data_IF_293102089272
#
_entry.id   IF_293102089272
#
_cell.length_a   1.000
_cell.length_b   1.000
_cell.length_c   1.000
_cell.angle_alpha   90.00
_cell.angle_beta   90.00
_cell.angle_gamma   90.00
#
_symmetry.space_group_name_H-M   'P 1'
#
loop_
_entity.id
_entity.type
_entity.pdbx_description
1 polymer ?
#
# COMPACT_ATOMS: atom_id res chain seq x y z
N UNK A 1 10.22 11.02 11.34
CA UNK A 1 9.61 10.59 9.73
C UNK A 1 10.30 10.68 8.93
N UNK A 2 9.65 9.95 7.49
CA UNK A 2 10.67 10.02 6.55
C UNK A 2 9.62 10.22 5.02
N UNK A 3 10.27 10.78 3.88
CA UNK A 3 9.41 11.09 2.55
C UNK A 3 10.22 10.43 1.80
N UNK A 4 9.47 10.06 0.93
CA UNK A 4 10.16 9.60 -0.84
C UNK A 4 11.08 10.70 -1.31
N UNK A 5 11.93 10.14 -2.14
CA UNK A 5 13.15 10.49 -2.69
C UNK A 5 12.29 12.14 -3.64
N UNK A 6 11.12 11.71 -4.24
CA UNK A 6 10.45 13.06 -5.49
C UNK A 6 10.30 14.29 -3.79
N UNK A 7 10.47 13.83 -2.60
CA UNK A 7 10.18 15.16 -1.43
C UNK A 7 8.98 15.04 -1.24
N UNK A 8 8.53 16.32 -0.55
CA UNK A 8 6.95 16.35 0.09
C UNK A 8 6.54 17.17 1.09
N UNK A 9 5.11 16.82 1.57
CA UNK A 9 4.65 18.14 2.47
C UNK A 9 5.21 17.08 4.11
N UNK A 10 5.48 17.82 4.75
CA UNK A 10 6.23 17.32 5.81
C UNK A 10 5.53 18.45 7.05
N UNK A 11 5.57 18.13 8.31
CA UNK A 11 5.05 18.84 9.27
C UNK A 11 6.09 18.88 10.55
N UNK A 12 6.70 20.05 11.04
CA UNK A 12 7.74 19.83 11.40
C UNK A 12 7.52 20.34 13.05
N UNK A 13 7.65 19.48 14.43
CA UNK A 13 6.95 20.06 15.79
C UNK A 13 7.84 20.34 16.49
N UNK A 14 7.59 21.70 17.25
CA UNK A 14 9.16 22.82 17.95
C UNK A 14 8.35 23.62 18.61
N UNK A 15 9.18 24.32 19.55
CA UNK A 15 8.88 25.13 20.81
C UNK A 15 8.63 26.95 20.03
N UNK A 16 7.97 27.77 20.50
CA UNK A 16 7.98 28.63 20.38
C UNK A 16 8.57 29.68 19.16
N UNK A 17 7.73 29.16 18.32
CA UNK A 17 8.08 29.08 16.42
C UNK A 17 7.02 30.82 16.42
N UNK A 18 7.74 31.33 16.09
CA UNK A 18 7.04 33.19 16.02
C UNK A 18 6.12 33.18 15.01
N UNK A 19 5.61 34.08 15.08
CA UNK A 19 4.49 34.46 13.70
C UNK A 19 5.50 35.24 12.90
N UNK A 20 5.53 34.47 11.58
CA UNK A 20 6.24 35.36 10.76
C UNK A 20 6.60 34.95 9.05
N UNK A 21 5.99 36.06 8.61
CA UNK A 21 5.84 35.55 7.03
C UNK A 21 7.22 35.43 6.16
N UNK A 22 7.81 35.25 6.83
CA UNK A 22 9.63 34.88 6.38
C UNK A 22 9.83 33.46 7.13
N UNK A 23 9.29 32.56 7.77
CA UNK A 23 9.44 31.13 8.09
C UNK A 23 9.91 30.73 6.70
N UNK A 24 10.49 29.85 7.07
CA UNK A 24 11.63 28.80 6.44
C UNK A 24 11.82 27.43 6.89
N UNK A 25 11.95 26.77 5.91
CA UNK A 25 12.77 25.25 6.37
C UNK A 25 13.70 24.99 5.69
N UNK A 26 15.04 24.79 6.04
CA UNK A 26 15.71 24.29 5.82
C UNK A 26 16.42 22.75 5.88
N UNK A 27 17.08 21.91 5.06
CA UNK A 27 17.04 20.64 4.13
C UNK A 27 18.84 20.24 4.24
N UNK A 28 19.19 19.79 5.06
CA UNK A 28 20.96 20.01 5.35
C UNK A 28 21.35 20.69 5.56
N UNK A 29 22.64 21.46 4.48
CA UNK A 29 23.28 22.43 4.37
C UNK A 29 22.68 23.19 3.21
N UNK A 30 22.11 23.50 2.25
CA UNK A 30 21.92 24.49 1.31
C UNK A 30 20.40 24.63 0.90
N UNK A 31 19.82 23.69 0.89
CA UNK A 31 18.30 23.25 0.39
C UNK A 31 17.09 24.20 1.52
N UNK A 32 16.91 25.12 0.89
CA UNK A 32 15.81 26.41 1.58
C UNK A 32 14.77 26.28 0.74
N UNK A 33 13.29 26.33 1.88
CA UNK A 33 12.02 26.14 1.19
C UNK A 33 11.04 27.35 2.47
N UNK A 34 9.85 27.58 1.71
CA UNK A 34 9.29 28.53 2.26
C UNK A 34 8.68 27.55 3.21
N UNK A 35 7.94 27.89 4.61
CA UNK A 35 7.09 27.31 5.51
C UNK A 35 5.70 28.18 5.60
N UNK A 36 4.59 27.04 6.23
CA UNK A 36 3.66 27.83 6.70
C UNK A 36 3.96 27.24 8.18
N UNK A 37 3.71 28.48 9.07
CA UNK A 37 3.57 28.22 10.52
C UNK A 37 1.88 27.75 10.90
N UNK A 38 1.43 26.86 11.58
CA UNK A 38 0.54 26.40 11.88
C UNK A 38 -0.28 26.47 12.89
N UNK A 39 1.25 26.56 13.58
CA UNK A 39 1.02 26.90 15.76
C UNK A 39 2.28 27.73 15.93
N UNK A 40 2.05 27.75 17.70
CA UNK A 40 3.16 28.34 17.75
C UNK A 40 4.21 26.82 18.36
N UNK A 41 3.52 25.85 17.78
CA UNK A 41 4.25 24.35 17.93
C UNK A 41 5.00 23.93 16.81
N UNK A 42 4.18 24.18 15.46
CA UNK A 42 3.89 23.51 14.59
C UNK A 42 4.19 24.17 13.32
N UNK A 43 4.95 23.73 12.24
CA UNK A 43 4.86 24.47 10.87
C UNK A 43 5.09 23.12 9.81
N UNK A 44 4.82 23.39 8.80
CA UNK A 44 4.30 22.66 7.45
C UNK A 44 5.75 23.20 6.56
N UNK A 45 6.20 22.37 6.04
CA UNK A 45 7.57 22.43 5.37
C UNK A 45 6.92 22.08 4.16
N UNK A 46 7.92 21.99 2.38
CA UNK A 46 7.88 21.15 1.70
C UNK A 46 9.38 21.10 1.61
N UNK A 47 9.52 19.55 1.63
CA UNK A 47 10.85 18.64 1.87
C UNK A 47 11.41 18.71 -0.07
N UNK A 48 11.90 19.17 -0.62
CA UNK A 48 12.60 19.11 -1.93
C UNK A 48 12.79 17.79 -2.08
N UNK A 49 12.85 17.31 -3.53
CA UNK A 49 13.81 16.33 -4.02
C UNK A 49 15.32 15.99 -3.61
N UNK A 50 15.50 14.96 -2.84
CA UNK A 50 16.95 14.54 -2.62
C UNK A 50 16.97 13.01 -2.60
N UNK A 51 18.00 12.67 -2.82
CA UNK A 51 19.06 11.42 -2.71
C UNK A 51 18.52 10.77 -1.47
N UNK A 52 18.11 9.21 -1.38
CA UNK A 52 17.97 8.86 -0.37
C UNK A 52 19.01 9.31 1.00
N UNK A 53 18.21 8.68 2.41
CA UNK A 53 19.04 9.31 3.34
C UNK A 53 18.63 10.01 4.45
N UNK A 54 19.93 10.12 5.52
CA UNK A 54 19.38 11.22 6.84
C UNK A 54 20.13 12.11 6.57
N UNK A 55 18.84 13.67 6.44
CA UNK A 55 18.95 14.97 6.08
C UNK A 55 18.22 15.70 7.94
N UNK A 56 19.20 16.80 8.37
CA UNK A 56 18.90 17.82 9.14
C UNK A 56 17.64 18.37 8.45
N UNK A 57 16.67 18.59 9.69
CA UNK A 57 15.69 19.78 8.96
C UNK A 57 16.02 20.98 10.07
N UNK A 58 15.70 22.12 9.68
CA UNK A 58 15.83 23.41 10.42
C UNK A 58 14.92 24.09 10.49
N UNK A 59 14.38 25.33 11.04
CA UNK A 59 13.55 25.97 10.90
C UNK A 59 14.26 27.15 11.13
N UNK A 60 13.58 28.59 10.31
CA UNK A 60 14.06 30.18 10.82
C UNK A 60 12.95 30.63 10.50
N UNK A 61 12.28 31.31 11.49
CA UNK A 61 11.12 32.45 11.56
C UNK A 61 11.90 33.86 10.85
N UNK A 62 12.56 34.40 10.75
CA UNK A 62 13.06 35.59 10.39
C UNK A 62 13.94 34.96 8.46
N UNK A 63 13.62 34.06 8.37
CA UNK A 63 14.77 33.88 7.58
C UNK A 63 16.00 33.29 6.63
N UNK A 64 16.51 33.76 8.21
CA UNK A 64 18.39 34.12 8.39
C UNK A 64 18.37 32.99 9.30
N UNK A 65 18.41 33.20 10.15
CA UNK A 65 19.18 32.42 11.45
C UNK A 65 18.00 31.37 11.80
N UNK A 66 18.61 29.82 11.59
CA UNK A 66 18.29 29.05 11.83
C UNK A 66 18.45 27.94 12.69
N UNK A 67 17.47 27.36 13.41
CA UNK A 67 17.47 26.76 14.83
C UNK A 67 16.84 24.91 14.31
N UNK A 68 17.49 24.31 14.79
CA UNK A 68 17.57 23.12 14.84
C UNK A 68 17.23 22.54 16.06
N UNK A 69 17.43 20.76 16.04
CA UNK A 69 17.71 20.29 17.31
C UNK A 69 18.76 20.56 18.17
N UNK A 70 19.04 20.21 19.45
CA UNK A 70 19.79 19.71 20.19
C UNK A 70 21.14 18.86 19.33
N UNK A 71 22.27 18.78 18.99
CA UNK A 71 23.26 17.91 18.34
C UNK A 71 22.98 16.25 18.93
N UNK A 72 22.40 15.99 19.98
CA UNK A 72 21.81 14.80 20.09
C UNK A 72 20.32 13.95 19.87
N UNK A 73 19.50 15.32 18.91
CA UNK A 73 18.56 14.60 18.70
C UNK A 73 18.15 13.86 17.22
N UNK A 74 17.58 12.75 17.63
CA UNK A 74 17.61 11.87 16.33
C UNK A 74 16.47 12.35 15.41
N UNK A 75 15.30 12.98 16.09
CA UNK A 75 14.13 13.25 15.62
C UNK A 75 14.26 14.89 14.47
N UNK A 76 15.00 15.63 14.63
CA UNK A 76 15.61 16.19 13.45
C UNK A 76 16.27 16.27 12.23
N UNK A 77 16.25 14.74 12.12
CA UNK A 77 16.55 14.31 10.90
C UNK A 77 15.24 13.39 10.29
N UNK A 78 15.00 13.90 8.91
CA UNK A 78 14.13 13.34 8.08
C UNK A 78 14.86 12.50 7.06
N UNK A 79 14.04 11.11 7.37
CA UNK A 79 14.49 10.00 6.39
C UNK A 79 14.06 10.07 4.72
N UNK A 80 15.04 9.91 3.38
CA UNK A 80 14.72 10.08 2.78
C UNK A 80 15.07 9.12 2.02
N UNK A 81 13.39 7.93 1.52
CA UNK A 81 13.57 6.68 0.93
C UNK A 81 13.55 6.64 -0.44
N UNK A 82 13.73 5.55 -0.85
CA UNK A 82 13.54 5.80 -2.62
C UNK A 82 12.00 5.58 -2.60
N UNK A 83 11.83 5.80 -3.77
CA UNK A 83 10.01 6.15 -3.98
C UNK A 83 9.77 4.46 -4.26
N UNK A 84 8.54 4.35 -3.96
CA UNK A 84 7.49 3.12 -3.85
C UNK A 84 7.14 3.17 -5.05
N UNK A 85 7.45 2.05 -5.92
CA UNK A 85 6.27 1.58 -7.12
C UNK A 85 5.72 0.48 -6.94
N UNK A 86 4.69 0.57 -7.76
CA UNK A 86 3.94 -1.06 -7.75
C UNK A 86 3.75 -1.38 -9.19
N UNK A 87 4.25 -2.56 -9.90
CA UNK A 87 4.54 -3.00 -10.85
C UNK A 87 2.97 -3.52 -11.43
N UNK A 88 2.85 -4.58 -10.56
CA UNK A 88 1.92 -5.66 -11.01
C UNK A 88 0.69 -6.24 -9.57
N UNK A 89 -0.55 -6.39 -10.09
CA UNK A 89 -1.06 -7.32 -8.69
C UNK A 89 -1.67 -8.94 -9.59
N UNK A 90 -1.69 -9.89 -8.68
CA UNK A 90 -2.22 -11.21 -9.26
C UNK A 90 -2.61 -11.53 -7.47
N UNK A 91 -3.93 -12.48 -8.14
CA UNK A 91 -4.65 -12.43 -9.06
C UNK A 91 -5.55 -11.38 -9.83
N UNK A 92 -5.84 -10.88 -10.58
CA UNK A 92 -6.65 -10.05 -11.45
C UNK A 92 -8.63 -10.24 -11.26
N UNK A 93 -8.55 -11.18 -10.59
CA UNK A 93 -10.30 -11.66 -10.67
C UNK A 93 -10.23 -12.32 -9.19
N UNK A 94 -11.67 -12.06 -8.76
CA UNK A 94 -12.10 -13.30 -6.81
C UNK A 94 -13.55 -13.05 -7.02
N UNK A 95 -14.02 -13.92 -6.07
CA UNK A 95 -15.15 -13.68 -5.85
C UNK A 95 -15.80 -12.68 -5.25
N UNK A 96 -17.16 -12.05 -5.45
CA UNK A 96 -18.02 -11.47 -4.56
C UNK A 96 -18.04 -11.81 -3.31
N UNK A 97 -17.71 -12.54 -2.68
CA UNK A 97 -17.28 -13.02 -1.22
C UNK A 97 -16.60 -12.41 -0.59
N UNK A 98 -15.17 -12.08 -1.72
CA UNK A 98 -13.75 -11.43 -1.01
C UNK A 98 -13.31 -12.91 -0.74
N UNK A 99 -12.22 -12.26 0.23
CA UNK A 99 -11.10 -13.49 0.61
C UNK A 99 -9.92 -14.04 -0.29
N UNK A 100 -9.84 -13.59 -1.43
CA UNK A 100 -8.82 -13.71 -2.43
C UNK A 100 -7.44 -12.66 -1.80
N UNK A 101 -6.55 -13.91 -1.85
CA UNK A 101 -5.30 -13.50 -1.04
C UNK A 101 -4.35 -12.55 -2.65
N UNK A 102 -4.43 -11.36 -2.87
CA UNK A 102 -4.18 -10.59 -3.84
C UNK A 102 -2.60 -10.33 -3.84
N UNK A 103 -1.43 -10.81 -4.23
CA UNK A 103 -0.35 -10.62 -4.63
C UNK A 103 0.14 -9.23 -5.33
N UNK A 104 0.65 -8.12 -4.63
CA UNK A 104 1.34 -7.28 -5.26
C UNK A 104 2.69 -6.88 -4.99
N UNK A 105 3.00 -6.98 -6.00
CA UNK A 105 4.51 -6.86 -6.54
C UNK A 105 4.92 -5.30 -7.09
N UNK A 106 6.36 -4.74 -6.62
CA UNK A 106 6.64 -3.59 -6.80
C UNK A 106 8.13 -3.18 -5.95
N UNK A 107 8.48 -2.23 -5.92
CA UNK A 107 9.60 -2.11 -5.65
C UNK A 107 9.49 -1.70 -4.51
N UNK A 108 10.98 -1.29 -2.91
CA UNK A 108 10.87 -0.52 -2.19
C UNK A 108 9.60 -0.49 -0.81
N UNK A 109 9.01 -1.47 -0.80
CA UNK A 109 7.86 -1.61 -0.16
C UNK A 109 8.63 -1.00 1.19
N UNK A 110 7.81 -0.27 2.15
CA UNK A 110 8.21 0.01 3.53
C UNK A 110 7.68 -1.44 4.37
N UNK A 111 8.41 -1.69 5.34
CA UNK A 111 7.97 -2.48 6.50
C UNK A 111 8.01 -2.16 7.64
N UNK A 112 8.08 -0.50 8.27
CA UNK A 112 7.88 0.20 9.56
C UNK A 112 6.61 0.96 9.39
N UNK A 113 5.96 1.30 8.26
CA UNK A 113 4.84 1.47 8.33
C UNK A 113 3.52 0.91 7.99
N UNK A 114 2.13 0.83 8.32
CA UNK A 114 1.29 0.54 7.74
C UNK A 114 0.79 0.58 6.47
N UNK A 115 0.14 -0.75 5.35
CA UNK A 115 -0.05 -0.35 4.25
C UNK A 115 -1.41 -0.84 3.98
N UNK A 116 -1.58 -0.17 2.90
CA UNK A 116 -3.50 -0.94 2.56
C UNK A 116 -4.08 -1.08 1.28
N UNK A 117 -4.39 -2.18 0.88
CA UNK A 117 -4.83 -1.81 -0.77
C UNK A 117 -5.89 -1.58 -0.77
N UNK A 118 -6.62 -0.62 -1.28
CA UNK A 118 -7.49 -0.16 -1.86
C UNK A 118 -8.16 -0.59 -2.74
N UNK A 119 -9.43 -1.21 -2.10
CA UNK A 119 -10.52 -1.98 -3.91
C UNK A 119 -11.63 -1.03 -3.82
N UNK A 120 -11.32 -0.06 -4.90
CA UNK A 120 -12.04 1.08 -5.03
C UNK A 120 -12.16 2.21 -4.11
N UNK A 121 -12.73 2.22 -3.04
CA UNK A 121 -13.24 2.92 -1.53
C UNK A 121 -13.20 2.21 -0.67
N UNK A 122 -12.83 0.88 -0.80
CA UNK A 122 -13.07 0.27 0.54
C UNK A 122 -11.16 -0.44 1.24
N UNK A 123 -10.64 0.08 2.05
CA UNK A 123 -9.25 -0.01 2.40
C UNK A 123 -9.23 -1.70 3.03
N UNK A 124 -8.19 -2.41 2.60
CA UNK A 124 -7.81 -3.52 3.10
C UNK A 124 -6.29 -3.82 4.13
N UNK A 125 -6.07 -4.43 4.87
CA UNK A 125 -4.44 -4.11 5.38
C UNK A 125 -3.93 -4.80 4.90
N UNK A 126 -2.80 -4.25 4.30
CA UNK A 126 -1.46 -5.03 3.52
C UNK A 126 -0.65 -6.03 4.37
N UNK A 127 -0.46 -7.39 4.40
CA UNK A 127 0.75 -7.69 4.72
C UNK A 127 2.20 -7.84 3.98
N UNK A 128 3.04 -7.34 4.09
CA UNK A 128 4.65 -7.03 3.25
C UNK A 128 5.23 -8.27 4.09
N UNK A 129 5.54 -9.08 2.47
CA UNK A 129 6.36 -10.24 2.55
C UNK A 129 7.79 -10.06 2.18
N UNK A 130 8.09 -9.07 1.69
CA UNK A 130 9.55 -7.96 0.89
C UNK A 130 9.50 -6.71 0.62
N UNK A 131 10.65 -6.34 0.49
CA UNK A 131 10.92 -4.79 -0.62
C UNK A 131 9.78 -4.78 -1.59
N UNK A 132 9.61 -5.96 -1.91
CA UNK A 132 9.21 -6.13 -3.22
C UNK A 132 7.74 -6.63 -3.66
N UNK A 133 7.19 -7.28 -2.65
CA UNK A 133 6.22 -8.22 -2.49
C UNK A 133 5.01 -7.87 -1.08
N UNK A 134 3.96 -7.81 -1.65
CA UNK A 134 3.11 -7.44 -0.53
C UNK A 134 2.14 -8.39 -0.57
N UNK A 135 0.85 -8.85 0.15
CA UNK A 135 -0.55 -9.52 -0.17
C UNK A 135 -1.24 -8.76 0.79
N UNK A 136 -2.70 -8.80 0.15
CA UNK A 136 -3.73 -8.62 0.71
C UNK A 136 -5.35 -9.35 0.43
N UNK A 137 -6.02 -9.26 1.45
CA UNK A 137 -7.37 -10.17 1.16
C UNK A 137 -8.48 -9.08 0.42
N UNK A 138 -9.09 -9.49 -0.43
CA UNK A 138 -10.19 -8.61 -0.78
C UNK A 138 -11.12 -8.19 -0.10
N UNK A 139 -12.20 -7.56 0.22
CA UNK A 139 -13.15 -7.34 0.68
C UNK A 139 -14.13 -8.21 0.58
N UNK A 140 -15.41 -8.02 0.48
CA UNK A 140 -16.66 -8.57 0.09
C UNK A 140 -17.20 -7.13 -0.28
N UNK A 141 -17.76 -7.60 -1.96
CA UNK A 141 -17.60 -6.26 -3.09
C UNK A 141 -19.13 -6.87 -4.00
N UNK A 142 -19.21 -5.80 -4.57
CA UNK A 142 -20.67 -6.15 -5.81
C UNK A 142 -19.69 -7.03 -7.57
N UNK A 143 -20.29 -7.47 -7.56
CA UNK A 143 -19.55 -8.03 -9.37
C UNK A 143 -19.43 -6.78 -10.11
N UNK A 144 -18.03 -6.62 -10.37
CA UNK A 144 -17.81 -5.80 -11.94
C UNK A 144 -16.60 -5.07 -11.49
N UNK A 145 -15.90 -5.23 -12.12
CA UNK A 145 -14.60 -4.23 -11.93
C UNK A 145 -14.53 -3.30 -10.81
N UNK A 146 -12.83 -3.42 -10.01
CA UNK A 146 -12.74 -2.10 -9.30
C UNK A 146 -11.42 -2.05 -9.46
N UNK A 147 -11.15 -0.45 -9.21
CA UNK A 147 -9.85 0.42 -9.15
C UNK A 147 -9.05 -0.31 -7.58
N UNK A 148 -7.60 -0.99 -8.06
CA UNK A 148 -6.94 -1.46 -6.73
C UNK A 148 -5.59 -0.86 -6.73
N UNK A 149 -5.83 0.00 -5.24
CA UNK A 149 -4.42 1.19 -5.08
C UNK A 149 -3.51 0.39 -3.74
N UNK A 150 -2.47 0.55 -4.20
CA UNK A 150 -1.48 0.12 -3.26
C UNK A 150 -0.84 1.20 -2.15
N UNK A 151 -1.04 1.60 -0.98
CA UNK A 151 -0.80 3.09 -0.43
C UNK A 151 -0.53 2.75 0.66
N UNK A 152 0.56 3.79 1.88
CA UNK A 152 0.27 4.43 3.66
C UNK A 152 -1.16 4.42 3.76
N UNK A 153 -1.64 4.05 4.97
CA UNK A 153 -2.85 3.73 5.58
C UNK A 153 -3.33 5.58 5.55
N UNK A 154 -4.16 5.65 4.96
CA UNK A 154 -4.84 7.37 5.22
C UNK A 154 -4.18 8.23 4.59
N UNK A 155 -3.02 7.80 3.95
CA UNK A 155 -2.51 8.75 2.57
C UNK A 155 -2.23 7.82 1.33
N UNK A 156 -3.81 7.50 0.49
CA UNK A 156 -3.29 7.05 -0.78
C UNK A 156 -3.45 8.44 -1.62
N UNK A 157 -2.40 8.75 -2.62
CA UNK A 157 -2.91 9.71 -3.17
C UNK A 157 -3.26 9.24 -4.73
N UNK A 158 -4.14 10.79 -5.06
CA UNK A 158 -4.67 10.70 -6.04
C UNK A 158 -4.00 9.94 -7.73
N UNK A 159 -2.17 10.76 -7.42
CA UNK A 159 -1.16 9.85 -8.62
C UNK A 159 -0.51 8.41 -7.89
N UNK A 160 -1.12 7.92 -6.94
CA UNK A 160 -0.69 6.38 -7.07
C UNK A 160 -1.14 5.34 -8.28
N UNK A 161 -0.14 4.60 -8.76
CA UNK A 161 -0.80 3.68 -10.06
C UNK A 161 -2.10 2.90 -9.23
N UNK A 162 -2.76 2.59 -10.12
CA UNK A 162 -3.97 1.72 -10.09
C UNK A 162 -3.94 0.31 -10.89
N UNK A 163 -4.90 -0.25 -10.86
CA UNK A 163 -4.50 -1.63 -11.34
C UNK A 163 -6.01 -2.15 -11.21
N UNK A 164 -6.61 -2.52 -12.54
CA UNK A 164 -7.85 -3.41 -12.34
C UNK A 164 -7.75 -4.52 -11.58
N UNK A 165 -8.75 -5.09 -10.76
CA UNK A 165 -9.29 -6.43 -10.48
C UNK A 165 -10.96 -6.45 -10.65
N UNK A 166 -10.98 -7.48 -11.25
CA UNK A 166 -12.61 -7.56 -11.71
C UNK A 166 -13.36 -9.26 -10.48
N UNK A 167 -14.47 -8.16 -9.40
CA UNK A 167 -14.97 -9.30 -8.87
C UNK A 167 -16.15 -9.93 -9.46
N UNK A 168 -16.18 -11.11 -9.69
CA UNK A 168 -17.11 -11.97 -10.34
C UNK A 168 -18.11 -12.81 -8.97
N UNK A 169 -18.96 -13.48 -9.66
CA UNK A 169 -19.67 -14.35 -8.61
C UNK A 169 -18.93 -15.45 -8.41
N UNK A 170 -19.71 -15.76 -7.33
CA UNK A 170 -18.88 -17.22 -6.78
C UNK A 170 -19.28 -18.31 -7.62
N UNK A 171 -18.56 -19.31 -7.88
CA UNK A 171 -18.72 -20.38 -8.45
C UNK A 171 -19.93 -21.12 -6.93
N UNK A 172 -20.84 -21.69 -8.02
CA UNK A 172 -21.39 -22.83 -7.23
C UNK A 172 -22.32 -24.04 -7.59
N UNK A 173 -21.04 -25.40 -6.94
CA UNK A 173 -21.53 -26.22 -7.06
C UNK A 173 -22.78 -27.16 -6.77
N UNK A 174 -23.31 -27.58 -8.01
CA UNK A 174 -24.51 -28.25 -7.78
C UNK A 174 -24.72 -29.86 -7.51
N UNK A 175 -24.06 -30.19 -8.63
CA UNK A 175 -23.72 -31.79 -8.74
C UNK A 175 -22.40 -32.29 -9.16
N UNK A 176 -22.12 -33.67 -8.83
CA UNK A 176 -21.17 -34.08 -9.66
C UNK A 176 -21.36 -35.60 -10.00
N UNK A 177 -21.19 -36.08 -11.41
CA UNK A 177 -21.28 -37.48 -12.01
C UNK A 177 -19.96 -37.97 -12.41
N UNK A 178 -19.48 -38.95 -12.53
CA UNK A 178 -20.27 -39.98 -11.58
C UNK A 178 -19.67 -39.94 -9.92
N UNK A 179 -20.51 -40.47 -8.85
CA UNK A 179 -20.26 -40.01 -7.46
C UNK A 179 -19.14 -40.88 -6.89
N UNK A 180 -18.68 -41.92 -7.68
CA UNK A 180 -17.66 -42.74 -6.82
C UNK A 180 -16.57 -43.41 -8.60
N UNK A 181 -15.63 -43.96 -7.94
CA UNK A 181 -14.54 -44.13 -9.35
C UNK A 181 -14.08 -44.84 -7.96
N UNK A 182 -12.51 -45.69 -8.75
CA UNK A 182 -11.61 -46.33 -8.35
C UNK A 182 -10.79 -45.96 -7.79
N UNK A 183 -10.58 -46.14 -6.74
CA UNK A 183 -9.25 -45.67 -5.97
C UNK A 183 -7.93 -45.54 -6.74
N UNK A 184 -7.70 -46.02 -7.51
CA UNK A 184 -6.65 -45.59 -8.38
C UNK A 184 -6.33 -44.59 -9.05
N UNK A 185 -7.64 -43.88 -9.43
CA UNK A 185 -8.12 -42.49 -9.95
C UNK A 185 -8.26 -42.91 -11.34
N UNK A 186 -8.11 -41.76 -12.40
CA UNK A 186 -8.79 -41.93 -13.63
C UNK A 186 -9.86 -42.00 -13.79
N UNK A 187 -10.67 -41.81 -13.21
CA UNK A 187 -12.11 -41.25 -13.54
C UNK A 187 -12.39 -39.80 -13.92
N UNK A 188 -12.92 -39.91 -15.05
CA UNK A 188 -13.32 -38.40 -15.22
C UNK A 188 -14.76 -37.81 -14.69
N UNK A 189 -14.58 -36.92 -13.97
CA UNK A 189 -15.61 -36.65 -13.40
C UNK A 189 -16.14 -35.42 -13.90
N UNK A 190 -17.81 -35.16 -14.53
CA UNK A 190 -18.60 -34.28 -14.95
C UNK A 190 -18.96 -33.02 -13.66
N UNK A 191 -18.89 -31.79 -13.65
CA UNK A 191 -19.37 -30.67 -12.15
C UNK A 191 -19.97 -29.91 -12.84
N UNK A 192 -21.27 -30.37 -12.37
CA UNK A 192 -22.65 -29.13 -12.50
C UNK A 192 -22.95 -28.06 -12.05
N UNK A 193 -23.33 -27.00 -11.87
CA UNK A 193 -23.18 -25.86 -10.84
C UNK A 193 -23.22 -24.63 -12.36
N UNK A 194 -23.21 -23.42 -11.58
CA UNK A 194 -23.06 -22.09 -12.21
C UNK A 194 -22.17 -21.39 -12.31
N UNK A 195 -21.63 -20.51 -13.07
CA UNK A 195 -20.87 -19.45 -12.89
C UNK A 195 -18.75 -19.90 -13.29
N UNK A 196 -19.09 -21.39 -13.90
CA UNK A 196 -17.83 -21.41 -14.42
C UNK A 196 -18.11 -20.30 -15.49
N UNK A 197 -16.15 -19.97 -15.38
CA UNK A 197 -15.51 -19.23 -16.41
C UNK A 197 -14.67 -19.93 -16.94
N UNK A 198 -14.46 -19.77 -18.53
CA UNK A 198 -13.82 -20.59 -19.33
C UNK A 198 -12.30 -19.89 -18.91
N UNK A 199 -11.35 -20.37 -18.11
CA UNK A 199 -10.47 -19.53 -17.85
C UNK A 199 -8.91 -20.63 -17.47
N UNK A 200 -7.70 -20.21 -18.03
CA UNK A 200 -6.53 -21.14 -17.62
C UNK A 200 -6.66 -21.50 -16.08
N UNK A 201 -6.80 -21.00 -15.24
CA UNK A 201 -6.71 -20.93 -14.12
C UNK A 201 -7.92 -21.93 -13.06
N UNK A 202 -8.90 -22.44 -13.98
CA UNK A 202 -10.31 -23.29 -13.85
C UNK A 202 -9.30 -24.61 -13.26
N UNK A 203 -9.77 -24.80 -11.93
CA UNK A 203 -9.42 -26.34 -11.41
C UNK A 203 -10.25 -26.97 -10.72
N UNK A 204 -10.31 -28.55 -10.85
CA UNK A 204 -11.19 -28.85 -9.69
C UNK A 204 -9.72 -29.24 -8.84
N UNK A 205 -10.53 -29.22 -7.08
CA UNK A 205 -9.73 -29.75 -6.30
C UNK A 205 -10.93 -30.86 -5.72
N UNK A 206 -10.05 -32.00 -4.72
CA UNK A 206 -10.65 -32.65 -4.30
C UNK A 206 -10.13 -32.99 -2.52
N UNK A 207 -11.00 -33.08 -2.11
CA UNK A 207 -11.27 -32.81 -0.64
C UNK A 207 -11.46 -33.80 0.41
N UNK A 208 -10.76 -34.53 1.06
CA UNK A 208 -10.95 -35.63 1.92
C UNK A 208 -12.40 -35.07 3.02
N UNK A 209 -12.80 -36.28 3.39
CA UNK A 209 -14.34 -35.49 4.83
C UNK A 209 -13.58 -34.60 6.10
N UNK A 210 -12.38 -34.42 5.94
CA UNK A 210 -11.60 -33.59 7.12
C UNK A 210 -10.84 -32.35 6.19
N UNK A 211 -11.40 -31.86 4.62
CA UNK A 211 -10.79 -31.33 4.48
C UNK A 211 -9.59 -30.79 3.81
N UNK A 212 -8.34 -31.72 3.82
CA UNK A 212 -7.56 -31.53 3.07
C UNK A 212 -7.51 -31.89 1.91
N UNK A 213 -6.83 -31.09 0.96
CA UNK A 213 -6.61 -31.32 -0.62
C UNK A 213 -5.83 -31.88 -1.20
N UNK A 214 -5.94 -32.72 -1.90
CA UNK A 214 -4.94 -33.54 -2.56
C UNK A 214 -4.37 -32.92 -3.53
#
# INVERSE_FOLDING_TARGET
GYVSEDGGEIIVVGDNIEASMDTKCRFGRELVTLASRLSSSTVRCFAPAHTPGLISVEISSNGADFGGCSENATLCFLDYRPAMTVVSIQPKSGPISGGTSVTVHGTHFPNDVPMSCYFGNTPVAATIISSTTATCKTPVSMVGPAEVKFCEDDACRSDASTFDFTFVDSIDVASISPMTGPATGGTVVDVYGSMFIDSSNLRCGLKDAHGNVD
#
